data_IF_625212645487
#
_entry.id   IF_625212645487
#
_cell.length_a   1.000
_cell.length_b   1.000
_cell.length_c   1.000
_cell.angle_alpha   90.00
_cell.angle_beta   90.00
_cell.angle_gamma   90.00
#
_symmetry.space_group_name_H-M   'P 1'
#
loop_
_entity.id
_entity.type
_entity.pdbx_description
1 polymer ?
2 non-polymer ?
3 non-polymer ?
4 non-polymer ?
5 water ?
#
# COMPACT_ATOMS: atom_id res chain seq x y z
N UNK A 9 6.84 0.54 13.96
CA UNK A 9 5.57 1.27 14.05
C UNK A 9 4.42 0.36 14.44
N UNK A 10 3.41 0.92 15.10
CA UNK A 10 2.17 0.20 15.35
C UNK A 10 1.16 0.57 14.27
N UNK A 11 1.51 0.18 13.05
CA UNK A 11 0.67 0.48 11.90
C UNK A 11 -0.66 -0.27 11.96
N UNK A 12 -0.67 -1.46 12.56
CA UNK A 12 -1.90 -2.23 12.68
C UNK A 12 -2.90 -1.54 13.60
N UNK A 13 -2.43 -0.75 14.56
CA UNK A 13 -3.33 -0.04 15.46
C UNK A 13 -4.02 1.14 14.78
N UNK A 14 -3.44 1.67 13.71
CA UNK A 14 -4.11 2.72 12.97
C UNK A 14 -5.24 2.14 12.13
N UNK A 15 -6.17 3.02 11.75
CA UNK A 15 -7.30 2.59 10.96
C UNK A 15 -6.91 2.15 9.57
N UNK A 16 -7.91 1.78 8.78
CA UNK A 16 -7.67 1.19 7.45
C UNK A 16 -7.53 2.19 6.32
N UNK A 17 -7.70 3.48 6.58
CA UNK A 17 -7.63 4.47 5.52
C UNK A 17 -6.24 5.06 5.36
N UNK A 18 -5.47 4.53 4.40
CA UNK A 18 -4.15 5.04 4.09
C UNK A 18 -4.21 5.88 2.83
N UNK A 19 -3.40 6.93 2.77
CA UNK A 19 -3.53 7.94 1.73
C UNK A 19 -2.16 8.29 1.17
N UNK A 20 -1.98 8.07 -0.13
CA UNK A 20 -0.81 8.59 -0.83
C UNK A 20 -0.84 10.12 -0.87
N UNK A 21 0.32 10.73 -0.62
CA UNK A 21 0.51 12.16 -0.84
C UNK A 21 1.86 12.36 -1.51
N UNK A 22 1.91 12.92 -2.71
CA UNK A 22 3.20 13.15 -3.37
C UNK A 22 4.10 14.05 -2.52
N UNK A 23 5.36 13.65 -2.41
CA UNK A 23 6.29 14.33 -1.50
C UNK A 23 6.75 15.69 -2.01
N UNK A 24 6.50 16.03 -3.27
CA UNK A 24 6.76 17.38 -3.74
C UNK A 24 5.56 18.30 -3.53
N UNK A 25 4.60 17.91 -2.69
CA UNK A 25 3.50 18.78 -2.29
C UNK A 25 3.49 18.98 -0.77
N UNK A 26 4.56 19.53 -0.19
CA UNK A 26 4.59 19.69 1.27
C UNK A 26 3.46 20.56 1.81
N UNK A 27 2.90 21.44 0.98
CA UNK A 27 1.77 22.26 1.42
C UNK A 27 0.55 21.41 1.74
N UNK A 28 0.50 20.16 1.27
CA UNK A 28 -0.63 19.27 1.52
C UNK A 28 -0.36 18.22 2.59
N UNK A 29 0.84 18.18 3.16
CA UNK A 29 1.18 17.11 4.11
C UNK A 29 0.25 17.14 5.32
N UNK A 30 0.04 18.32 5.90
CA UNK A 30 -0.79 18.43 7.10
C UNK A 30 -2.23 18.03 6.83
N UNK A 31 -2.76 18.40 5.65
CA UNK A 31 -4.13 18.03 5.32
C UNK A 31 -4.25 16.51 5.12
N UNK A 32 -3.24 15.90 4.50
CA UNK A 32 -3.24 14.46 4.33
C UNK A 32 -3.24 13.76 5.68
N UNK A 33 -2.37 14.20 6.60
CA UNK A 33 -2.32 13.60 7.92
C UNK A 33 -3.66 13.77 8.65
N UNK A 34 -4.29 14.93 8.51
CA UNK A 34 -5.59 15.14 9.15
C UNK A 34 -6.66 14.24 8.57
N UNK A 35 -6.60 13.96 7.27
CA UNK A 35 -7.66 13.18 6.63
C UNK A 35 -7.51 11.68 6.83
N UNK A 36 -6.28 11.18 6.91
CA UNK A 36 -6.02 9.76 6.80
C UNK A 36 -5.59 9.15 8.13
N UNK A 37 -5.67 7.82 8.20
CA UNK A 37 -5.10 7.10 9.32
C UNK A 37 -3.58 7.01 9.21
N UNK A 38 -3.06 6.72 8.02
CA UNK A 38 -1.64 6.67 7.74
C UNK A 38 -1.41 7.38 6.41
N UNK A 39 -0.33 8.15 6.31
CA UNK A 39 0.02 8.86 5.09
C UNK A 39 1.18 8.13 4.44
N UNK A 40 1.10 7.90 3.14
CA UNK A 40 2.23 7.37 2.37
C UNK A 40 2.84 8.54 1.61
N UNK A 41 3.93 9.09 2.13
CA UNK A 41 4.62 10.15 1.41
C UNK A 41 5.37 9.52 0.25
N UNK A 42 5.10 10.00 -0.97
CA UNK A 42 5.47 9.26 -2.17
C UNK A 42 6.65 9.94 -2.87
N UNK A 43 7.74 9.18 -3.02
CA UNK A 43 8.86 9.62 -3.86
C UNK A 43 8.88 8.93 -5.22
N UNK A 44 7.96 7.98 -5.46
CA UNK A 44 7.95 7.22 -6.71
C UNK A 44 6.94 7.81 -7.69
N UNK A 45 5.97 7.01 -8.16
CA UNK A 45 5.23 7.38 -9.36
C UNK A 45 4.38 8.62 -9.20
N UNK A 46 4.04 9.01 -7.97
CA UNK A 46 3.29 10.25 -7.80
C UNK A 46 4.10 11.51 -8.00
N UNK A 47 5.43 11.40 -8.16
CA UNK A 47 6.29 12.57 -8.31
C UNK A 47 7.01 12.47 -9.64
N UNK A 48 6.91 13.54 -10.44
CA UNK A 48 7.60 13.59 -11.73
C UNK A 48 9.10 13.45 -11.55
N UNK A 49 9.74 12.83 -12.55
CA UNK A 49 11.18 12.59 -12.50
C UNK A 49 11.95 13.85 -12.12
N UNK A 50 11.61 14.98 -12.74
CA UNK A 50 12.34 16.22 -12.47
C UNK A 50 12.06 16.79 -11.10
N UNK A 51 10.99 16.35 -10.44
CA UNK A 51 10.57 16.87 -9.15
C UNK A 51 11.03 16.01 -7.97
N UNK A 52 11.68 14.88 -8.23
CA UNK A 52 12.10 14.03 -7.12
C UNK A 52 13.13 14.68 -6.21
N UNK A 53 14.14 15.41 -6.69
CA UNK A 53 15.02 16.11 -5.73
C UNK A 53 14.27 17.08 -4.83
N UNK A 54 13.32 17.84 -5.39
CA UNK A 54 12.51 18.73 -4.56
C UNK A 54 11.68 17.94 -3.55
N UNK A 55 11.15 16.78 -3.98
CA UNK A 55 10.38 15.95 -3.06
C UNK A 55 11.24 15.47 -1.90
N UNK A 56 12.50 15.11 -2.16
CA UNK A 56 13.39 14.66 -1.09
C UNK A 56 13.67 15.77 -0.09
N UNK A 57 13.88 17.00 -0.58
CA UNK A 57 14.06 18.13 0.34
C UNK A 57 12.81 18.37 1.18
N UNK A 58 11.63 18.31 0.56
CA UNK A 58 10.40 18.48 1.33
C UNK A 58 10.24 17.39 2.38
N UNK A 59 10.65 16.17 2.04
CA UNK A 59 10.60 15.07 3.00
C UNK A 59 11.36 15.41 4.27
N UNK A 60 12.51 16.07 4.13
CA UNK A 60 13.31 16.45 5.29
C UNK A 60 12.76 17.70 5.98
N UNK A 61 12.23 18.65 5.20
CA UNK A 61 11.86 19.96 5.74
C UNK A 61 10.48 19.97 6.38
N UNK A 62 9.57 19.08 6.00
CA UNK A 62 8.18 19.10 6.46
C UNK A 62 7.83 17.75 7.06
N UNK A 63 8.21 17.50 8.30
CA UNK A 63 8.01 16.17 8.89
C UNK A 63 6.56 15.93 9.30
N UNK A 64 6.14 14.69 9.13
CA UNK A 64 4.89 14.17 9.68
C UNK A 64 5.22 13.16 10.77
N UNK A 65 4.20 12.78 11.53
CA UNK A 65 4.37 11.80 12.61
C UNK A 65 4.93 10.49 12.06
N UNK A 66 6.15 10.11 12.44
CA UNK A 66 6.73 8.87 11.91
C UNK A 66 6.00 7.61 12.34
N UNK A 67 5.13 7.68 13.36
CA UNK A 67 4.33 6.53 13.74
C UNK A 67 3.11 6.34 12.87
N UNK A 68 2.78 7.31 12.02
CA UNK A 68 1.62 7.22 11.15
C UNK A 68 1.97 7.57 9.71
N UNK A 69 3.25 7.47 9.34
CA UNK A 69 3.72 7.88 8.03
C UNK A 69 4.65 6.80 7.48
N UNK A 70 4.42 6.42 6.23
CA UNK A 70 5.27 5.51 5.45
C UNK A 70 5.82 6.32 4.28
N UNK A 71 7.03 5.98 3.82
CA UNK A 71 7.61 6.67 2.66
C UNK A 71 7.74 5.66 1.53
N UNK A 72 7.06 5.92 0.40
CA UNK A 72 7.28 5.07 -0.77
C UNK A 72 8.53 5.54 -1.49
N UNK A 73 9.54 4.67 -1.54
CA UNK A 73 10.80 4.96 -2.22
C UNK A 73 10.73 4.43 -3.64
N UNK A 74 11.82 4.56 -4.39
CA UNK A 74 11.85 4.08 -5.76
C UNK A 74 12.32 2.63 -5.80
N UNK A 75 12.25 2.04 -6.99
CA UNK A 75 12.42 0.60 -7.14
C UNK A 75 13.87 0.17 -6.89
N UNK A 76 14.02 -1.10 -6.54
CA UNK A 76 15.35 -1.63 -6.25
C UNK A 76 16.27 -1.48 -7.45
N UNK A 77 17.53 -1.17 -7.18
CA UNK A 77 18.53 -1.06 -8.22
C UNK A 77 18.56 0.25 -8.96
N UNK A 78 17.64 1.17 -8.69
CA UNK A 78 17.60 2.44 -9.39
C UNK A 78 18.43 3.48 -8.67
N UNK A 79 18.96 4.44 -9.44
CA UNK A 79 19.66 5.56 -8.84
C UNK A 79 18.73 6.36 -7.93
N UNK A 80 17.45 6.48 -8.30
CA UNK A 80 16.51 7.22 -7.47
C UNK A 80 16.37 6.62 -6.09
N UNK A 81 16.31 5.29 -5.98
CA UNK A 81 16.21 4.70 -4.64
C UNK A 81 17.42 5.06 -3.80
N UNK A 82 18.61 5.07 -4.41
CA UNK A 82 19.81 5.45 -3.68
C UNK A 82 19.70 6.87 -3.14
N UNK A 83 19.22 7.79 -3.98
CA UNK A 83 19.03 9.16 -3.52
C UNK A 83 17.96 9.22 -2.43
N UNK A 84 16.91 8.38 -2.54
CA UNK A 84 15.85 8.35 -1.54
C UNK A 84 16.39 7.95 -0.17
N UNK A 85 17.20 6.89 -0.13
CA UNK A 85 17.70 6.41 1.15
C UNK A 85 18.64 7.43 1.78
N UNK A 86 19.40 8.16 0.97
CA UNK A 86 20.22 9.25 1.49
C UNK A 86 19.37 10.35 2.10
N UNK A 87 18.28 10.72 1.43
CA UNK A 87 17.40 11.74 1.97
C UNK A 87 16.73 11.25 3.26
N UNK A 88 16.32 9.98 3.28
CA UNK A 88 15.67 9.42 4.46
C UNK A 88 16.60 9.37 5.67
N UNK A 89 17.91 9.36 5.45
CA UNK A 89 18.84 9.37 6.56
C UNK A 89 18.64 10.58 7.46
N UNK A 90 18.21 11.70 6.89
CA UNK A 90 17.97 12.90 7.67
C UNK A 90 16.53 13.04 8.12
N UNK A 91 15.82 11.93 8.28
CA UNK A 91 14.45 11.92 8.75
C UNK A 91 14.29 10.93 9.89
N UNK A 92 13.13 10.98 10.53
CA UNK A 92 12.77 10.04 11.59
C UNK A 92 11.95 8.86 11.08
N UNK A 93 11.75 8.73 9.77
CA UNK A 93 10.89 7.67 9.25
C UNK A 93 11.60 6.34 9.33
N UNK A 94 10.85 5.30 9.68
CA UNK A 94 11.38 3.96 9.85
C UNK A 94 10.77 2.93 8.91
N UNK A 95 9.71 3.27 8.18
CA UNK A 95 9.01 2.32 7.34
C UNK A 95 8.95 2.84 5.91
N UNK A 96 9.36 2.02 4.96
CA UNK A 96 9.32 2.39 3.56
C UNK A 96 8.43 1.41 2.81
N UNK A 97 7.85 1.90 1.72
CA UNK A 97 7.12 1.08 0.77
C UNK A 97 7.99 0.88 -0.47
N UNK A 98 8.20 -0.40 -0.85
CA UNK A 98 9.07 -0.74 -1.97
C UNK A 98 8.21 -1.04 -3.18
N UNK A 99 8.19 -0.19 -4.21
CA UNK A 99 7.41 -0.50 -5.41
C UNK A 99 8.16 -1.49 -6.30
N UNK A 100 7.41 -2.10 -7.21
CA UNK A 100 7.92 -3.16 -8.08
C UNK A 100 8.74 -4.17 -7.28
N UNK A 101 8.26 -4.55 -6.10
CA UNK A 101 9.00 -5.50 -5.26
C UNK A 101 9.03 -6.85 -5.95
N UNK A 102 10.24 -7.41 -6.15
CA UNK A 102 10.36 -8.59 -7.00
C UNK A 102 11.16 -9.73 -6.40
N UNK A 103 11.77 -9.56 -5.24
CA UNK A 103 12.53 -10.64 -4.63
C UNK A 103 12.70 -10.34 -3.15
N UNK A 104 12.93 -11.42 -2.38
CA UNK A 104 13.31 -11.23 -0.99
C UNK A 104 14.57 -10.37 -0.88
N UNK A 105 15.50 -10.51 -1.83
CA UNK A 105 16.75 -9.76 -1.74
C UNK A 105 16.50 -8.25 -1.78
N UNK A 106 15.54 -7.80 -2.60
CA UNK A 106 15.21 -6.38 -2.66
C UNK A 106 14.69 -5.87 -1.34
N UNK A 107 13.96 -6.69 -0.60
CA UNK A 107 13.49 -6.29 0.71
C UNK A 107 14.64 -6.30 1.71
N UNK A 108 15.41 -7.39 1.73
CA UNK A 108 16.49 -7.54 2.70
C UNK A 108 17.50 -6.41 2.59
N UNK A 109 17.75 -5.91 1.38
CA UNK A 109 18.76 -4.86 1.26
C UNK A 109 18.27 -3.54 1.84
N UNK A 110 17.01 -3.43 2.24
CA UNK A 110 16.50 -2.24 2.91
C UNK A 110 16.58 -2.34 4.43
N UNK A 111 17.00 -3.49 4.98
CA UNK A 111 17.22 -3.58 6.42
C UNK A 111 18.20 -2.49 6.85
N UNK A 112 18.06 -1.94 8.06
CA UNK A 112 17.14 -2.34 9.14
C UNK A 112 15.77 -1.65 9.11
N UNK A 113 15.39 -1.05 7.98
CA UNK A 113 14.06 -0.45 7.88
C UNK A 113 12.98 -1.54 7.85
N UNK A 114 11.77 -1.15 8.25
CA UNK A 114 10.59 -1.97 8.00
C UNK A 114 10.09 -1.71 6.58
N UNK A 115 9.61 -2.75 5.92
CA UNK A 115 9.31 -2.67 4.49
C UNK A 115 7.88 -3.13 4.23
N UNK A 116 7.12 -2.31 3.52
CA UNK A 116 5.87 -2.75 2.91
C UNK A 116 6.17 -2.99 1.44
N UNK A 117 6.09 -4.25 1.02
CA UNK A 117 6.41 -4.60 -0.37
C UNK A 117 5.17 -4.40 -1.23
N UNK A 118 5.31 -3.59 -2.27
CA UNK A 118 4.23 -3.35 -3.23
C UNK A 118 4.50 -4.24 -4.44
N UNK A 119 3.74 -5.32 -4.54
CA UNK A 119 3.87 -6.26 -5.65
C UNK A 119 2.97 -5.80 -6.79
N UNK A 120 3.58 -5.56 -7.95
CA UNK A 120 2.86 -4.97 -9.07
C UNK A 120 3.53 -5.36 -10.39
N UNK A 121 4.20 -6.52 -10.41
CA UNK A 121 4.79 -7.09 -11.62
C UNK A 121 4.61 -8.60 -11.53
N UNK A 122 4.74 -9.27 -12.69
CA UNK A 122 4.58 -10.72 -12.72
C UNK A 122 5.63 -11.41 -11.85
N UNK A 123 6.88 -10.94 -11.91
CA UNK A 123 7.92 -11.56 -11.08
C UNK A 123 7.59 -11.42 -9.59
N UNK A 124 7.10 -10.25 -9.17
CA UNK A 124 6.70 -10.10 -7.78
C UNK A 124 5.58 -11.03 -7.39
N UNK A 125 4.61 -11.24 -8.29
CA UNK A 125 3.51 -12.16 -7.99
C UNK A 125 4.02 -13.58 -7.85
N UNK A 126 4.92 -14.00 -8.74
CA UNK A 126 5.47 -15.35 -8.69
C UNK A 126 6.27 -15.56 -7.41
N UNK A 127 6.93 -14.53 -6.92
CA UNK A 127 7.77 -14.61 -5.73
C UNK A 127 7.11 -14.04 -4.49
N UNK A 128 5.77 -13.95 -4.45
CA UNK A 128 5.11 -13.24 -3.37
C UNK A 128 5.39 -13.84 -2.00
N UNK A 129 5.41 -15.17 -1.89
CA UNK A 129 5.65 -15.79 -0.59
C UNK A 129 7.06 -15.50 -0.09
N UNK A 130 8.06 -15.58 -0.98
CA UNK A 130 9.42 -15.28 -0.55
C UNK A 130 9.56 -13.83 -0.12
N UNK A 131 8.88 -12.93 -0.81
CA UNK A 131 8.90 -11.51 -0.44
C UNK A 131 8.23 -11.30 0.91
N UNK A 132 7.08 -11.95 1.13
CA UNK A 132 6.38 -11.80 2.40
C UNK A 132 7.20 -12.34 3.56
N UNK A 133 7.92 -13.44 3.32
CA UNK A 133 8.66 -14.10 4.38
C UNK A 133 9.94 -13.37 4.75
N UNK A 134 10.41 -12.44 3.91
CA UNK A 134 11.67 -11.76 4.19
C UNK A 134 11.60 -11.02 5.53
N UNK A 135 12.70 -11.05 6.27
CA UNK A 135 12.66 -10.52 7.64
C UNK A 135 12.20 -9.07 7.73
N UNK A 136 12.62 -8.13 6.88
CA UNK A 136 12.15 -6.74 7.04
C UNK A 136 10.69 -6.53 6.69
N UNK A 137 10.02 -7.49 6.06
CA UNK A 137 8.67 -7.23 5.59
C UNK A 137 7.72 -7.07 6.76
N UNK A 138 6.92 -6.00 6.75
CA UNK A 138 5.82 -5.84 7.68
C UNK A 138 4.47 -5.74 6.98
N UNK A 139 4.45 -5.62 5.66
CA UNK A 139 3.19 -5.61 4.93
C UNK A 139 3.39 -5.90 3.46
N UNK A 140 2.29 -6.27 2.81
CA UNK A 140 2.24 -6.48 1.37
C UNK A 140 1.08 -5.68 0.79
N UNK A 141 1.34 -5.04 -0.34
CA UNK A 141 0.32 -4.37 -1.12
C UNK A 141 0.42 -4.88 -2.55
N UNK A 142 -0.65 -4.72 -3.33
CA UNK A 142 -0.57 -5.02 -4.75
C UNK A 142 -1.02 -3.81 -5.57
N UNK A 143 -0.55 -3.76 -6.81
CA UNK A 143 -0.88 -2.69 -7.73
C UNK A 143 -1.30 -3.20 -9.08
N UNK A 144 -2.57 -2.98 -9.43
CA UNK A 144 -3.13 -3.58 -10.64
C UNK A 144 -2.59 -2.93 -11.92
N UNK A 145 -2.32 -1.63 -11.87
CA UNK A 145 -2.02 -0.91 -13.10
C UNK A 145 -0.60 -1.17 -13.57
N UNK A 146 0.39 -1.08 -12.66
CA UNK A 146 1.74 -1.47 -13.04
C UNK A 146 1.80 -2.95 -13.40
N UNK A 147 0.97 -3.77 -12.75
CA UNK A 147 0.94 -5.20 -13.10
C UNK A 147 0.55 -5.36 -14.56
N UNK A 148 -0.56 -4.77 -14.95
CA UNK A 148 -1.02 -4.88 -16.34
C UNK A 148 -0.01 -4.25 -17.28
N UNK A 149 0.59 -3.12 -16.87
CA UNK A 149 1.55 -2.45 -17.74
C UNK A 149 2.75 -3.33 -18.01
N UNK A 150 3.31 -3.95 -16.97
CA UNK A 150 4.50 -4.76 -17.15
C UNK A 150 4.19 -6.12 -17.78
N UNK A 151 2.94 -6.58 -17.72
CA UNK A 151 2.51 -7.73 -18.52
C UNK A 151 2.38 -7.39 -19.99
N UNK A 152 2.46 -6.11 -20.36
CA UNK A 152 2.22 -5.72 -21.72
C UNK A 152 0.76 -5.56 -22.09
N UNK A 153 -0.12 -5.47 -21.10
CA UNK A 153 -1.55 -5.31 -21.34
C UNK A 153 -1.94 -3.84 -21.43
N UNK A 154 -3.26 -3.61 -21.47
CA UNK A 154 -3.76 -2.26 -21.67
C UNK A 154 -4.92 -1.86 -20.78
N UNK A 155 -5.49 -2.76 -19.98
CA UNK A 155 -6.51 -2.37 -19.01
C UNK A 155 -6.65 -3.45 -17.96
N UNK A 156 -6.78 -3.02 -16.71
CA UNK A 156 -6.91 -3.93 -15.58
C UNK A 156 -8.36 -4.33 -15.29
N UNK A 157 -9.34 -3.65 -15.89
CA UNK A 157 -10.74 -3.86 -15.53
C UNK A 157 -11.58 -4.19 -16.76
N UNK A 158 -12.59 -5.03 -16.54
CA UNK A 158 -13.56 -5.40 -17.56
C UNK A 158 -14.51 -4.22 -17.81
N UNK A 159 -15.38 -4.41 -18.80
CA UNK A 159 -16.35 -3.37 -19.15
C UNK A 159 -17.27 -3.05 -17.97
N UNK A 160 -17.66 -4.07 -17.20
CA UNK A 160 -18.52 -3.85 -16.04
C UNK A 160 -17.78 -3.31 -14.83
N UNK A 161 -16.49 -2.98 -14.95
CA UNK A 161 -15.73 -2.40 -13.87
C UNK A 161 -14.98 -3.37 -12.98
N UNK A 162 -15.30 -4.65 -13.06
CA UNK A 162 -14.59 -5.65 -12.27
C UNK A 162 -13.16 -5.82 -12.78
N UNK A 163 -12.26 -6.17 -11.87
CA UNK A 163 -10.90 -6.48 -12.27
C UNK A 163 -10.89 -7.67 -13.22
N UNK A 164 -9.97 -7.65 -14.17
CA UNK A 164 -9.73 -8.83 -15.00
C UNK A 164 -9.11 -9.93 -14.14
N UNK A 165 -9.16 -11.17 -14.65
CA UNK A 165 -8.82 -12.32 -13.82
C UNK A 165 -7.40 -12.26 -13.27
N UNK A 166 -6.42 -11.84 -14.08
CA UNK A 166 -5.04 -11.90 -13.58
C UNK A 166 -4.84 -10.91 -12.43
N UNK A 167 -5.55 -9.79 -12.44
CA UNK A 167 -5.51 -8.87 -11.31
C UNK A 167 -6.18 -9.49 -10.08
N UNK A 168 -7.35 -10.12 -10.26
CA UNK A 168 -7.99 -10.82 -9.15
C UNK A 168 -7.09 -11.91 -8.59
N UNK A 169 -6.36 -12.59 -9.46
CA UNK A 169 -5.44 -13.65 -9.05
C UNK A 169 -4.31 -13.10 -8.18
N UNK A 170 -3.71 -11.99 -8.61
CA UNK A 170 -2.61 -11.39 -7.85
C UNK A 170 -3.10 -10.82 -6.53
N UNK A 171 -4.30 -10.22 -6.53
CA UNK A 171 -4.89 -9.74 -5.28
C UNK A 171 -5.00 -10.85 -4.23
N UNK A 172 -5.54 -12.01 -4.61
CA UNK A 172 -5.62 -13.13 -3.69
C UNK A 172 -4.24 -13.62 -3.31
N UNK A 173 -3.32 -13.67 -4.28
CA UNK A 173 -1.95 -14.11 -4.00
C UNK A 173 -1.32 -13.27 -2.89
N UNK A 174 -1.48 -11.95 -2.98
CA UNK A 174 -0.85 -11.05 -2.02
C UNK A 174 -1.53 -11.15 -0.66
N UNK A 175 -2.87 -11.25 -0.65
CA UNK A 175 -3.58 -11.43 0.62
C UNK A 175 -3.10 -12.70 1.33
N UNK A 176 -3.00 -13.81 0.60
CA UNK A 176 -2.57 -15.05 1.22
C UNK A 176 -1.12 -14.98 1.66
N UNK A 177 -0.25 -14.42 0.82
CA UNK A 177 1.17 -14.39 1.19
C UNK A 177 1.40 -13.51 2.42
N UNK A 178 0.77 -12.33 2.45
CA UNK A 178 0.87 -11.46 3.63
C UNK A 178 0.38 -12.18 4.88
N UNK A 179 -0.82 -12.77 4.81
CA UNK A 179 -1.41 -13.38 5.99
C UNK A 179 -0.64 -14.61 6.43
N UNK A 180 -0.06 -15.35 5.49
CA UNK A 180 0.71 -16.54 5.87
C UNK A 180 1.91 -16.21 6.73
N UNK A 181 2.43 -14.99 6.63
CA UNK A 181 3.61 -14.59 7.41
C UNK A 181 3.30 -13.46 8.38
N UNK A 182 2.02 -13.25 8.69
CA UNK A 182 1.62 -12.29 9.68
C UNK A 182 1.89 -10.85 9.31
N UNK A 183 1.90 -10.55 8.01
CA UNK A 183 2.13 -9.18 7.53
C UNK A 183 0.81 -8.47 7.34
N UNK A 184 0.84 -7.14 7.43
CA UNK A 184 -0.30 -6.35 7.00
C UNK A 184 -0.62 -6.62 5.53
N UNK A 185 -1.91 -6.63 5.20
CA UNK A 185 -2.37 -6.81 3.82
C UNK A 185 -3.08 -5.52 3.39
N UNK A 186 -2.57 -4.90 2.33
CA UNK A 186 -3.09 -3.64 1.82
C UNK A 186 -3.70 -3.84 0.45
N UNK A 187 -4.96 -3.40 0.27
CA UNK A 187 -5.63 -3.57 -1.02
C UNK A 187 -5.34 -2.38 -1.93
N UNK A 188 -5.48 -2.62 -3.23
CA UNK A 188 -5.06 -1.68 -4.28
C UNK A 188 -5.92 -0.41 -4.28
N UNK A 189 -5.32 0.67 -4.79
CA UNK A 189 -6.01 1.95 -4.90
C UNK A 189 -7.16 1.83 -5.91
N UNK A 190 -8.20 2.61 -5.66
CA UNK A 190 -9.32 2.76 -6.58
C UNK A 190 -9.10 4.05 -7.36
N UNK A 191 -8.69 3.93 -8.63
CA UNK A 191 -8.25 5.11 -9.38
C UNK A 191 -9.40 6.06 -9.72
N UNK A 192 -10.61 5.54 -9.86
CA UNK A 192 -11.77 6.36 -10.24
C UNK A 192 -12.30 7.06 -8.99
N UNK A 193 -11.79 8.28 -8.74
CA UNK A 193 -12.01 8.96 -7.47
C UNK A 193 -13.49 9.22 -7.25
N UNK A 194 -14.20 9.71 -8.27
CA UNK A 194 -15.60 10.04 -8.09
C UNK A 194 -16.50 8.81 -8.05
N UNK A 195 -15.98 7.64 -8.43
CA UNK A 195 -16.75 6.39 -8.37
C UNK A 195 -16.76 5.89 -6.92
N UNK A 196 -17.55 6.57 -6.10
CA UNK A 196 -17.65 6.20 -4.68
C UNK A 196 -18.33 4.85 -4.52
N UNK A 197 -19.33 4.57 -5.36
CA UNK A 197 -20.02 3.28 -5.31
C UNK A 197 -19.05 2.12 -5.51
N UNK A 198 -18.19 2.22 -6.53
CA UNK A 198 -17.23 1.15 -6.78
C UNK A 198 -16.22 1.00 -5.67
N UNK A 199 -15.73 2.11 -5.13
CA UNK A 199 -14.83 2.03 -3.98
C UNK A 199 -15.50 1.38 -2.79
N UNK A 200 -16.76 1.76 -2.52
CA UNK A 200 -17.49 1.16 -1.42
C UNK A 200 -17.58 -0.36 -1.58
N UNK A 201 -17.91 -0.83 -2.79
CA UNK A 201 -18.00 -2.26 -3.04
C UNK A 201 -16.67 -2.96 -2.81
N UNK A 202 -15.59 -2.37 -3.33
CA UNK A 202 -14.26 -2.99 -3.21
C UNK A 202 -13.80 -3.04 -1.75
N UNK A 203 -13.95 -1.92 -1.04
CA UNK A 203 -13.46 -1.87 0.33
C UNK A 203 -14.27 -2.77 1.25
N UNK A 204 -15.58 -2.88 1.01
CA UNK A 204 -16.38 -3.84 1.78
C UNK A 204 -15.90 -5.25 1.55
N UNK A 205 -15.65 -5.61 0.28
CA UNK A 205 -15.12 -6.93 -0.02
C UNK A 205 -13.75 -7.13 0.61
N UNK A 206 -12.87 -6.12 0.51
CA UNK A 206 -11.54 -6.22 1.09
C UNK A 206 -11.63 -6.46 2.60
N UNK A 207 -12.48 -5.69 3.29
CA UNK A 207 -12.66 -5.91 4.72
C UNK A 207 -13.21 -7.31 5.00
N UNK A 208 -14.11 -7.80 4.13
CA UNK A 208 -14.75 -9.08 4.38
C UNK A 208 -13.78 -10.25 4.23
N UNK A 209 -12.77 -10.13 3.38
CA UNK A 209 -11.81 -11.23 3.20
C UNK A 209 -10.56 -11.05 4.05
N UNK A 210 -10.44 -9.97 4.81
CA UNK A 210 -9.34 -9.84 5.75
C UNK A 210 -8.19 -8.93 5.33
N UNK A 211 -8.38 -8.09 4.33
CA UNK A 211 -7.41 -7.01 4.17
C UNK A 211 -7.43 -6.13 5.41
N UNK A 212 -6.29 -5.51 5.72
CA UNK A 212 -6.22 -4.61 6.85
C UNK A 212 -6.44 -3.16 6.46
N UNK A 213 -6.18 -2.84 5.20
CA UNK A 213 -6.06 -1.48 4.70
C UNK A 213 -6.57 -1.44 3.27
N UNK A 214 -7.28 -0.39 2.92
CA UNK A 214 -7.46 -0.02 1.53
C UNK A 214 -6.75 1.30 1.32
N UNK A 215 -5.81 1.33 0.37
CA UNK A 215 -5.03 2.54 0.13
C UNK A 215 -5.81 3.46 -0.81
N UNK A 216 -5.73 4.77 -0.53
CA UNK A 216 -6.47 5.79 -1.25
C UNK A 216 -5.51 6.75 -1.94
N UNK A 217 -6.01 7.40 -2.99
CA UNK A 217 -5.25 8.44 -3.69
C UNK A 217 -5.89 9.81 -3.56
N UNK A 218 -7.03 9.91 -2.87
CA UNK A 218 -7.67 11.18 -2.71
C UNK A 218 -8.32 11.19 -1.33
N UNK A 219 -8.22 12.30 -0.58
CA UNK A 219 -8.76 12.29 0.79
C UNK A 219 -10.25 12.02 0.87
N UNK A 220 -11.02 12.35 -0.17
CA UNK A 220 -12.45 12.05 -0.18
C UNK A 220 -12.73 10.55 -0.05
N UNK A 221 -11.76 9.70 -0.40
CA UNK A 221 -11.96 8.26 -0.32
C UNK A 221 -11.83 7.71 1.10
N UNK A 222 -11.17 8.44 2.00
CA UNK A 222 -10.91 7.90 3.34
C UNK A 222 -12.19 7.62 4.11
N UNK A 223 -13.19 8.52 4.17
CA UNK A 223 -14.43 8.17 4.89
C UNK A 223 -15.12 6.95 4.32
N UNK A 224 -15.07 6.78 2.98
CA UNK A 224 -15.70 5.62 2.37
C UNK A 224 -15.03 4.35 2.85
N UNK A 225 -13.71 4.34 2.89
CA UNK A 225 -12.96 3.16 3.34
C UNK A 225 -13.24 2.87 4.81
N UNK A 226 -13.18 3.90 5.66
CA UNK A 226 -13.40 3.69 7.09
C UNK A 226 -14.78 3.12 7.37
N UNK A 227 -15.80 3.61 6.66
CA UNK A 227 -17.15 3.09 6.85
C UNK A 227 -17.28 1.66 6.34
N UNK A 228 -16.64 1.36 5.20
CA UNK A 228 -16.72 0.02 4.63
C UNK A 228 -16.09 -1.03 5.53
N UNK A 229 -15.08 -0.66 6.31
CA UNK A 229 -14.43 -1.60 7.22
C UNK A 229 -15.19 -1.76 8.52
N UNK A 230 -16.35 -1.11 8.67
CA UNK A 230 -17.25 -1.36 9.79
C UNK A 230 -18.43 -2.20 9.32
N UNK A 231 -18.82 -3.23 10.08
CA UNK A 231 -19.97 -4.05 9.69
C UNK A 231 -21.26 -3.23 9.62
N UNK A 232 -22.20 -3.70 8.81
CA UNK A 232 -23.48 -3.03 8.63
C UNK A 232 -24.42 -3.29 9.80
N UNK A 259 -26.01 -24.01 9.32
CA UNK A 259 -25.04 -24.61 10.22
C UNK A 259 -23.91 -23.63 10.58
N UNK A 260 -23.71 -23.44 11.88
CA UNK A 260 -22.67 -22.57 12.41
C UNK A 260 -21.58 -23.43 13.03
N UNK A 261 -20.36 -23.32 12.50
CA UNK A 261 -19.20 -23.97 13.08
C UNK A 261 -18.34 -22.92 13.80
N UNK A 262 -17.24 -23.39 14.39
CA UNK A 262 -16.37 -22.49 15.14
C UNK A 262 -15.88 -21.28 14.34
N UNK A 263 -15.42 -21.41 13.09
CA UNK A 263 -14.97 -20.21 12.37
C UNK A 263 -16.07 -19.21 12.08
N UNK A 264 -17.33 -19.65 11.91
CA UNK A 264 -18.41 -18.68 11.67
C UNK A 264 -18.63 -17.82 12.90
N UNK A 265 -18.46 -18.37 14.10
CA UNK A 265 -18.52 -17.56 15.31
C UNK A 265 -17.36 -16.57 15.37
N UNK A 266 -16.18 -16.97 14.89
CA UNK A 266 -15.07 -16.03 14.80
C UNK A 266 -15.39 -14.86 13.86
N UNK A 267 -16.06 -15.14 12.74
CA UNK A 267 -16.53 -14.08 11.85
C UNK A 267 -17.42 -13.09 12.60
N UNK A 268 -18.37 -13.60 13.39
CA UNK A 268 -19.26 -12.72 14.13
C UNK A 268 -18.51 -11.90 15.18
N UNK A 269 -17.49 -12.50 15.80
CA UNK A 269 -16.69 -11.79 16.79
C UNK A 269 -15.81 -10.74 16.11
N UNK A 270 -15.32 -11.04 14.90
CA UNK A 270 -14.57 -10.05 14.13
C UNK A 270 -15.44 -8.85 13.79
N UNK A 271 -16.70 -9.10 13.38
CA UNK A 271 -17.61 -8.00 13.07
C UNK A 271 -17.83 -7.11 14.29
N UNK A 272 -18.17 -7.71 15.43
CA UNK A 272 -18.33 -6.93 16.65
C UNK A 272 -17.08 -6.12 16.97
N UNK A 273 -15.90 -6.65 16.64
CA UNK A 273 -14.65 -5.94 16.78
C UNK A 273 -14.36 -5.12 15.52
X LIG B 1 2.57 1.28 -9.28
X LIG C 1 0.10 5.65 -7.81
X LIG C 1 -0.97 5.47 -8.44
X LIG C 1 1.23 5.07 -7.98
X LIG C 1 0.03 6.73 -6.67
X LIG D 1 0.69 0.60 -10.03
X LIG D 1 -0.45 0.71 -9.50
X LIG D 1 -1.38 -0.07 -9.83
X LIG D 1 -0.71 1.77 -8.48
X LIG D 1 0.25 1.91 -7.36
X LIG D 1 1.45 1.76 -7.56
X LIG D 1 -0.26 2.27 -6.00
#
# INVERSE_FOLDING_TARGET
MAHHHHHHMNLRAAGPGWLFCPADRPERFAKAAAAADVVILDLEDGVAEAQKPAARNALRDTPLDPERTVVRINAGGTADQARDLEALAGTAYTTVMLPKAESAAQVIELAPRDVIALVETARGAVCAAEIAAADPTVGMMWGAEDLIATLGGSSSRRADGAYRDVARHVRSTILLAASAFGRLALDAVHLDILDVEGLQEEARDAAAVGFDVTVCIHPSQIPVVRKAYRPSHEKLAWARRVLAASRSERGAFAFEGQMVDSPVLTHAETMLRRAGEATSE
MG MG
ACT C O OXT CH3
AAE O1 C2 O3 C4 C5 O8 C9
#
